data_IF_621577231901
#
_entry.id   IF_621577231901
#
_cell.length_a   1.000
_cell.length_b   1.000
_cell.length_c   1.000
_cell.angle_alpha   90.00
_cell.angle_beta   90.00
_cell.angle_gamma   90.00
#
_symmetry.space_group_name_H-M   'P 1'
#
loop_
_entity.id
_entity.type
_entity.pdbx_description
1 polymer ?
#
# COMPACT_ATOMS: atom_id res chain seq x y z
N UNK A 1 13.33 80.84 22.94
CA UNK A 1 12.23 80.08 21.90
C UNK A 1 13.20 80.13 20.72
N UNK A 2 13.57 79.05 20.56
CA UNK A 2 14.35 78.30 19.53
C UNK A 2 13.43 77.18 18.25
N UNK A 3 13.34 78.15 16.99
CA UNK A 3 12.65 77.37 16.48
C UNK A 3 13.31 75.82 15.48
N UNK A 4 12.68 74.60 15.21
CA UNK A 4 13.30 74.07 15.05
C UNK A 4 13.37 74.09 13.50
N UNK A 5 15.08 73.42 12.83
CA UNK A 5 15.03 73.51 11.18
C UNK A 5 13.84 72.37 11.18
N UNK A 6 13.46 73.50 9.82
CA UNK A 6 12.34 72.63 9.05
C UNK A 6 13.07 71.64 7.75
N UNK A 7 13.11 70.53 7.71
CA UNK A 7 13.41 69.38 7.12
C UNK A 7 13.33 69.75 5.48
N UNK A 8 13.80 69.16 4.82
CA UNK A 8 13.70 69.65 3.31
C UNK A 8 12.27 68.09 2.71
N UNK A 9 11.71 68.46 2.34
CA UNK A 9 10.18 67.39 1.10
C UNK A 9 11.12 65.67 1.17
N UNK A 10 12.15 66.40 0.71
CA UNK A 10 13.34 65.53 -0.19
C UNK A 10 13.33 64.69 1.11
N UNK A 11 13.93 64.66 2.31
CA UNK A 11 14.14 64.19 3.54
C UNK A 11 13.10 63.40 3.88
N UNK A 12 11.83 63.94 3.89
CA UNK A 12 10.54 63.45 4.46
C UNK A 12 10.33 61.94 3.31
N UNK A 13 10.58 62.10 2.05
CA UNK A 13 10.45 61.39 1.39
C UNK A 13 11.04 60.25 0.86
N UNK A 14 12.44 60.48 1.72
CA UNK A 14 13.58 59.41 2.06
C UNK A 14 13.05 58.54 3.26
N UNK A 15 12.59 59.14 4.28
CA UNK A 15 12.76 58.50 5.00
C UNK A 15 11.45 58.02 5.23
N UNK A 16 10.35 58.29 4.19
CA UNK A 16 9.35 57.29 3.91
C UNK A 16 9.29 56.38 3.43
N UNK A 17 10.25 56.53 1.78
CA UNK A 17 10.66 55.45 1.20
C UNK A 17 11.29 54.28 2.41
N UNK A 18 12.71 54.89 3.03
CA UNK A 18 13.52 53.84 3.58
C UNK A 18 12.26 52.94 4.93
N UNK A 19 11.34 53.84 5.65
CA UNK A 19 10.01 53.10 6.45
C UNK A 19 9.48 52.35 5.63
N UNK A 20 9.51 52.51 4.35
CA UNK A 20 8.18 51.52 3.51
C UNK A 20 9.21 49.91 2.99
N UNK A 21 10.47 50.38 3.38
CA UNK A 21 11.55 49.63 2.84
C UNK A 21 11.75 48.83 3.55
N UNK A 22 11.82 49.44 4.97
CA UNK A 22 11.92 48.89 6.26
C UNK A 22 10.72 47.74 6.40
N UNK A 23 9.82 48.28 6.30
CA UNK A 23 8.20 47.72 6.50
C UNK A 23 7.92 46.57 5.73
N UNK A 24 8.76 46.60 4.21
CA UNK A 24 9.14 44.98 3.63
C UNK A 24 9.81 44.18 4.80
N UNK A 25 9.75 44.03 5.53
CA UNK A 25 10.66 42.68 6.46
C UNK A 25 10.23 41.51 5.44
N UNK A 26 11.03 41.17 5.08
CA UNK A 26 11.10 40.62 3.57
C UNK A 26 10.87 38.72 4.80
N UNK A 27 9.49 38.21 4.20
CA UNK A 27 8.95 36.53 4.72
C UNK A 27 9.93 35.77 4.50
N UNK A 28 10.26 34.84 6.02
CA UNK A 28 11.20 33.50 5.40
C UNK A 28 10.59 32.71 4.33
N UNK A 29 11.48 32.50 3.60
CA UNK A 29 11.09 31.62 2.17
C UNK A 29 10.68 29.99 3.02
N UNK A 30 9.66 29.43 1.94
CA UNK A 30 9.17 28.47 2.81
C UNK A 30 10.49 26.99 2.38
N UNK A 31 11.15 27.77 1.62
CA UNK A 31 12.67 26.52 1.62
C UNK A 31 13.96 26.34 2.52
N UNK A 32 13.65 27.69 2.91
CA UNK A 32 14.62 27.57 4.51
C UNK A 32 13.87 27.50 5.62
N UNK A 33 12.39 27.41 6.06
CA UNK A 33 11.62 26.83 6.95
C UNK A 33 11.77 25.58 6.55
N UNK A 34 11.42 24.61 5.41
CA UNK A 34 11.26 23.11 4.96
C UNK A 34 12.62 22.51 5.32
N UNK A 35 14.16 23.22 5.10
CA UNK A 35 15.30 22.71 5.42
C UNK A 35 15.41 22.61 7.16
N UNK A 36 15.43 23.96 7.47
CA UNK A 36 15.06 23.77 9.00
C UNK A 36 14.31 22.78 9.83
N UNK A 37 12.74 22.11 9.03
CA UNK A 37 12.08 21.15 9.21
C UNK A 37 12.85 20.09 9.48
N UNK A 38 13.22 19.75 8.20
CA UNK A 38 13.97 18.52 7.91
C UNK A 38 15.06 18.36 8.70
N UNK A 39 15.79 18.99 8.64
CA UNK A 39 17.11 19.28 9.91
C UNK A 39 16.58 18.86 11.37
N UNK A 40 15.41 19.43 11.69
CA UNK A 40 14.53 19.16 13.04
C UNK A 40 14.31 17.43 13.07
N UNK A 41 13.77 16.93 12.13
CA UNK A 41 13.25 15.95 11.74
C UNK A 41 14.62 14.89 11.70
N UNK A 42 14.97 14.88 11.20
CA UNK A 42 16.30 14.13 11.03
C UNK A 42 17.69 14.37 12.23
N UNK A 43 17.72 14.96 12.96
CA UNK A 43 18.39 15.12 14.20
C UNK A 43 17.56 14.26 15.58
N UNK A 44 16.49 13.55 15.36
CA UNK A 44 15.35 12.76 16.25
C UNK A 44 16.21 11.69 16.32
N UNK A 45 16.25 11.13 17.17
CA UNK A 45 16.98 9.72 17.35
C UNK A 45 15.79 8.68 16.79
N UNK A 46 14.61 9.11 17.14
CA UNK A 46 13.74 8.00 16.33
C UNK A 46 13.69 7.92 15.00
N UNK A 47 13.55 9.00 14.32
CA UNK A 47 13.76 9.03 13.07
C UNK A 47 14.81 8.35 12.48
N UNK A 48 15.97 9.05 13.19
CA UNK A 48 17.48 8.47 12.65
C UNK A 48 17.57 6.52 13.01
N UNK A 49 16.96 6.42 13.73
CA UNK A 49 16.48 4.79 14.29
C UNK A 49 15.69 4.23 13.15
N UNK A 50 14.82 5.14 12.60
CA UNK A 50 13.82 4.57 11.61
C UNK A 50 14.16 4.20 10.02
N UNK A 51 15.69 5.28 9.95
CA UNK A 51 16.56 5.15 8.38
C UNK A 51 17.04 4.02 8.42
N UNK A 52 17.51 3.84 9.52
CA UNK A 52 18.59 2.98 9.47
C UNK A 52 17.68 1.63 9.71
N UNK A 53 16.32 1.65 10.60
CA UNK A 53 15.84 -0.10 10.32
C UNK A 53 15.19 -0.08 8.60
N UNK A 54 14.59 1.06 8.52
CA UNK A 54 14.26 1.24 6.85
C UNK A 54 15.24 0.53 5.54
N UNK A 55 16.48 1.14 6.14
CA UNK A 55 17.65 1.03 5.21
C UNK A 55 18.17 -0.61 5.64
N UNK A 56 18.30 -0.98 6.43
CA UNK A 56 19.09 -2.40 6.53
C UNK A 56 17.92 -4.00 7.63
N UNK A 57 16.99 -2.86 7.95
CA UNK A 57 16.49 -4.72 8.81
C UNK A 57 15.49 -5.42 7.32
N UNK A 58 15.12 -4.60 6.22
CA UNK A 58 14.26 -5.45 4.82
C UNK A 58 15.35 -6.62 4.58
N UNK A 59 16.51 -5.87 3.91
CA UNK A 59 17.88 -6.35 3.59
C UNK A 59 17.96 -7.70 4.58
N UNK A 60 18.52 -7.70 5.88
CA UNK A 60 18.61 -8.73 6.82
C UNK A 60 17.92 -9.88 6.56
N UNK A 61 16.38 -9.19 6.86
CA UNK A 61 15.48 -10.02 6.38
C UNK A 61 15.27 -11.20 5.41
N UNK A 62 15.76 -10.25 4.72
CA UNK A 62 15.22 -11.21 3.25
C UNK A 62 16.69 -12.35 3.49
N UNK A 63 17.67 -11.84 3.19
CA UNK A 63 19.01 -13.02 4.08
C UNK A 63 18.97 -13.52 4.69
N UNK A 64 18.33 -13.49 5.84
CA UNK A 64 17.86 -14.36 7.08
C UNK A 64 17.08 -15.71 6.45
N UNK A 65 16.08 -15.40 6.09
CA UNK A 65 14.93 -16.28 5.46
C UNK A 65 15.13 -16.95 4.42
N UNK A 66 16.51 -16.34 3.39
CA UNK A 66 17.12 -17.04 2.51
C UNK A 66 18.11 -18.60 2.95
N UNK A 67 17.97 -18.63 4.48
CA UNK A 67 19.45 -19.43 5.11
C UNK A 67 18.08 -20.12 5.87
N UNK A 68 16.85 -19.73 5.49
CA UNK A 68 16.43 -20.87 6.45
C UNK A 68 15.74 -21.87 5.81
N UNK A 69 15.15 -23.01 5.91
CA UNK A 69 14.19 -24.64 5.20
C UNK A 69 12.77 -23.93 4.87
N UNK A 70 12.69 -23.53 6.05
CA UNK A 70 10.80 -23.15 5.87
C UNK A 70 10.53 -21.19 5.60
N UNK A 71 9.80 -21.17 4.67
CA UNK A 71 9.09 -20.14 3.90
C UNK A 71 7.70 -19.46 4.88
N UNK A 72 7.80 -18.50 4.61
CA UNK A 72 6.34 -17.98 5.37
C UNK A 72 5.33 -17.76 4.29
N UNK A 73 5.02 -19.17 3.81
CA UNK A 73 3.91 -19.68 3.03
C UNK A 73 2.74 -18.87 3.00
N UNK A 74 2.28 -18.43 3.98
CA UNK A 74 1.22 -17.54 4.36
C UNK A 74 0.83 -16.09 3.64
N UNK A 75 1.93 -15.64 3.65
CA UNK A 75 2.27 -14.65 2.67
C UNK A 75 2.66 -14.82 1.38
N UNK A 76 2.01 -13.59 0.40
CA UNK A 76 1.95 -13.59 -1.03
C UNK A 76 3.56 -13.67 -1.17
N UNK A 77 3.23 -14.53 -2.72
CA UNK A 77 5.04 -14.42 -2.60
C UNK A 77 6.01 -15.16 -1.91
N UNK A 78 5.51 -15.57 -0.59
CA UNK A 78 6.58 -16.13 0.38
C UNK A 78 7.05 -17.56 0.05
N UNK A 79 6.49 -18.45 -0.77
CA UNK A 79 6.69 -19.88 -1.14
C UNK A 79 8.25 -19.40 -2.34
N UNK A 80 7.74 -18.47 -3.35
CA UNK A 80 8.89 -18.02 -3.67
C UNK A 80 10.11 -17.27 -3.66
N UNK A 81 10.24 -17.18 -2.66
CA UNK A 81 11.61 -16.53 -2.06
C UNK A 81 12.61 -16.85 -1.84
N UNK A 82 12.82 -18.13 -2.15
CA UNK A 82 14.27 -19.00 -2.45
C UNK A 82 14.11 -19.12 -3.82
N UNK A 83 13.40 -19.25 -4.43
CA UNK A 83 12.96 -19.19 -6.43
C UNK A 83 13.88 -17.76 -7.08
N UNK A 84 13.14 -16.67 -6.63
CA UNK A 84 13.18 -15.72 -6.99
C UNK A 84 14.06 -14.76 -6.10
N UNK A 85 14.69 -13.59 -6.23
CA UNK A 85 15.32 -12.26 -5.93
C UNK A 85 14.10 -10.91 -5.39
N UNK A 86 13.35 -11.48 -6.15
CA UNK A 86 11.66 -10.36 -6.99
C UNK A 86 10.91 -10.63 -5.65
N UNK A 87 10.53 -11.85 -5.43
CA UNK A 87 9.75 -11.97 -4.08
C UNK A 87 10.26 -11.35 -3.11
N UNK A 88 11.25 -10.70 -2.39
CA UNK A 88 11.65 -10.62 -1.27
C UNK A 88 11.12 -9.12 -0.69
N UNK A 89 11.41 -8.00 -2.49
CA UNK A 89 10.88 -6.61 -1.88
C UNK A 89 8.96 -6.93 -1.95
N UNK A 90 8.46 -7.89 -2.40
CA UNK A 90 6.77 -7.91 -2.22
C UNK A 90 6.32 -8.54 -1.29
N UNK A 91 7.21 -9.25 -0.67
CA UNK A 91 6.93 -10.02 1.08
C UNK A 91 7.10 -8.71 1.33
N UNK A 92 7.92 -8.07 1.28
CA UNK A 92 8.37 -6.80 2.17
C UNK A 92 6.87 -5.79 2.13
N UNK A 93 6.97 -5.63 0.83
CA UNK A 93 5.05 -4.89 0.36
C UNK A 93 3.95 -4.85 1.38
N UNK A 94 3.81 -6.21 1.24
CA UNK A 94 2.88 -6.89 2.03
C UNK A 94 2.96 -6.60 3.68
N UNK A 95 4.06 -7.12 3.89
CA UNK A 95 4.25 -6.63 5.65
C UNK A 95 3.94 -5.15 5.83
N UNK A 96 4.68 -4.18 5.28
CA UNK A 96 4.99 -2.99 5.30
C UNK A 96 3.48 -2.02 5.04
N UNK A 97 2.70 -3.03 4.03
CA UNK A 97 1.30 -2.17 3.69
C UNK A 97 0.37 -2.25 5.07
N UNK A 98 0.42 -3.66 5.38
CA UNK A 98 -0.52 -3.40 6.84
C UNK A 98 0.28 -3.25 8.10
N UNK A 99 1.59 -3.52 8.40
CA UNK A 99 1.91 -2.75 9.71
C UNK A 99 2.77 -1.47 9.66
N UNK A 100 3.68 -1.84 8.61
CA UNK A 100 5.68 -0.59 8.96
C UNK A 100 4.67 0.58 8.58
N UNK A 101 3.78 0.85 7.45
CA UNK A 101 3.94 2.25 6.99
C UNK A 101 2.77 2.76 7.84
N UNK A 102 2.06 2.36 8.43
CA UNK A 102 1.01 2.77 9.22
C UNK A 102 1.61 3.15 10.66
N UNK A 103 2.77 2.50 10.94
CA UNK A 103 3.57 3.32 11.96
C UNK A 103 4.60 4.39 11.69
N UNK A 104 5.36 4.18 10.93
CA UNK A 104 5.91 5.26 9.59
C UNK A 104 4.99 6.65 10.07
N UNK A 105 4.15 6.57 9.15
CA UNK A 105 3.46 7.68 8.88
C UNK A 105 2.92 7.92 10.60
N UNK A 106 2.20 7.40 11.31
CA UNK A 106 2.22 7.58 12.73
C UNK A 106 3.09 8.26 13.07
N UNK A 107 4.26 7.86 13.35
CA UNK A 107 5.75 8.35 13.85
C UNK A 107 6.17 9.62 13.41
N UNK A 108 5.97 10.07 11.77
CA UNK A 108 6.51 10.92 11.12
C UNK A 108 5.52 12.22 11.21
N UNK A 109 4.46 11.55 11.15
CA UNK A 109 3.09 12.86 10.78
C UNK A 109 2.23 13.46 11.84
N UNK A 110 2.17 12.34 12.57
CA UNK A 110 1.36 12.02 13.96
C UNK A 110 1.88 12.93 14.84
N UNK A 111 2.91 13.29 15.26
CA UNK A 111 3.21 14.55 15.85
C UNK A 111 3.82 15.58 15.67
N UNK A 112 3.99 15.97 14.64
CA UNK A 112 4.71 17.09 13.89
C UNK A 112 4.17 18.22 14.44
N UNK A 113 2.77 18.32 14.63
CA UNK A 113 2.19 19.18 15.03
C UNK A 113 2.12 19.34 16.95
N UNK A 114 1.76 18.36 17.19
CA UNK A 114 1.33 18.01 18.78
C UNK A 114 2.68 18.47 19.60
N UNK A 115 3.91 17.63 18.78
CA UNK A 115 5.04 18.17 19.63
C UNK A 115 5.35 19.79 19.42
N UNK A 116 5.04 20.83 18.98
CA UNK A 116 5.34 22.15 18.98
C UNK A 116 3.93 22.35 20.42
N UNK A 117 3.17 22.19 20.24
CA UNK A 117 2.22 22.05 21.08
C UNK A 117 2.38 21.69 22.90
N UNK A 118 3.16 20.88 22.49
CA UNK A 118 3.77 19.84 24.36
C UNK A 118 5.10 21.06 24.55
N UNK A 119 6.10 21.37 23.65
CA UNK A 119 6.87 22.07 23.74
C UNK A 119 7.25 23.48 23.62
N UNK A 120 5.63 23.99 23.53
CA UNK A 120 5.34 25.58 23.79
C UNK A 120 6.17 26.41 22.93
N UNK A 121 6.22 26.08 21.26
CA UNK A 121 7.55 26.49 20.75
C UNK A 121 6.92 27.35 19.24
N UNK A 122 5.61 27.44 19.49
CA UNK A 122 4.65 28.25 18.32
C UNK A 122 4.95 29.70 18.51
N UNK A 123 4.77 30.21 19.65
CA UNK A 123 5.60 31.55 19.31
C UNK A 123 6.76 32.01 18.77
N UNK A 124 7.87 31.02 19.15
CA UNK A 124 9.09 31.18 18.55
C UNK A 124 8.93 31.23 16.90
N UNK A 125 8.06 30.23 16.54
CA UNK A 125 8.25 30.04 15.10
C UNK A 125 7.41 31.22 14.34
N UNK A 126 6.52 31.42 15.16
CA UNK A 126 5.36 32.92 14.54
C UNK A 126 5.71 34.03 14.33
N UNK A 127 6.98 34.12 15.69
CA UNK A 127 7.93 35.52 15.37
C UNK A 127 9.26 35.40 14.03
N UNK A 128 9.15 33.81 14.30
CA UNK A 128 10.62 33.61 13.32
C UNK A 128 9.71 33.91 11.41
N UNK A 129 8.88 33.43 11.48
CA UNK A 129 8.46 32.59 10.01
C UNK A 129 7.25 33.49 9.70
N UNK A 130 6.63 34.05 10.59
CA UNK A 130 5.30 35.32 10.53
C UNK A 130 3.97 34.95 9.71
N UNK A 131 3.94 33.34 9.51
CA UNK A 131 2.85 33.19 8.25
C UNK A 131 2.55 31.55 8.84
N UNK A 132 1.36 31.37 9.40
CA UNK A 132 1.20 30.35 9.59
C UNK A 132 0.70 28.84 8.43
N UNK A 133 0.35 29.60 7.18
CA UNK A 133 0.31 28.94 6.02
C UNK A 133 1.79 28.38 5.44
N UNK A 134 2.78 29.19 5.76
CA UNK A 134 4.37 28.39 5.12
C UNK A 134 4.68 27.70 5.86
N UNK A 135 4.33 27.78 7.79
CA UNK A 135 4.61 26.42 8.64
C UNK A 135 4.21 25.46 8.42
N UNK A 136 2.97 25.43 8.24
CA UNK A 136 2.25 24.13 7.85
C UNK A 136 2.60 23.66 6.36
N UNK A 137 2.79 24.22 5.28
CA UNK A 137 3.49 23.80 3.90
C UNK A 137 5.24 23.14 4.14
N UNK A 138 5.53 24.25 5.17
CA UNK A 138 7.11 23.47 5.47
C UNK A 138 7.07 22.06 6.13
N UNK A 139 6.24 22.19 7.41
CA UNK A 139 6.06 20.78 7.84
C UNK A 139 5.62 19.73 7.35
N UNK A 140 4.73 20.07 6.37
CA UNK A 140 4.00 19.03 5.55
C UNK A 140 5.33 18.42 4.61
N UNK A 141 5.64 19.45 3.94
CA UNK A 141 6.76 19.04 2.87
C UNK A 141 7.70 18.06 3.24
N UNK A 142 8.91 18.78 4.62
CA UNK A 142 9.51 18.31 5.34
C UNK A 142 9.42 17.01 6.13
N UNK A 143 7.87 16.40 6.37
CA UNK A 143 7.25 15.34 6.87
C UNK A 143 7.28 14.37 5.64
N UNK A 144 6.75 15.15 4.15
CA UNK A 144 6.66 14.14 3.29
C UNK A 144 8.05 13.46 2.43
N UNK A 145 9.00 15.05 2.70
CA UNK A 145 10.29 13.80 2.24
C UNK A 145 10.88 12.79 3.37
N UNK A 146 10.76 12.91 4.50
CA UNK A 146 11.21 11.83 5.18
C UNK A 146 10.49 10.68 5.39
N UNK A 147 9.12 10.84 4.84
CA UNK A 147 8.48 9.07 4.38
C UNK A 147 8.59 8.84 3.41
N UNK A 148 8.93 10.12 2.16
CA UNK A 148 9.37 8.94 0.72
C UNK A 148 10.71 8.15 1.30
N UNK A 149 11.68 9.28 1.96
CA UNK A 149 12.78 8.59 1.72
C UNK A 149 12.91 6.92 2.64
N UNK A 150 12.05 6.76 3.64
CA UNK A 150 11.40 5.94 4.36
C UNK A 150 10.93 4.76 3.70
N UNK A 151 10.25 4.82 3.28
CA UNK A 151 9.31 3.82 1.86
C UNK A 151 10.46 3.42 0.74
N UNK A 152 11.34 4.52 0.08
CA UNK A 152 12.50 4.29 -0.66
C UNK A 152 13.19 3.33 0.21
N UNK A 153 13.62 3.55 0.96
CA UNK A 153 14.78 2.90 1.98
C UNK A 153 14.08 1.47 2.08
N UNK A 154 12.77 1.27 2.62
CA UNK A 154 12.11 -0.14 2.55
C UNK A 154 12.04 -0.74 0.99
N UNK A 155 11.62 -0.19 0.38
CA UNK A 155 11.76 -0.82 -1.35
C UNK A 155 13.24 -1.43 -1.87
N UNK A 156 14.10 -0.31 -2.06
CA UNK A 156 15.56 -0.98 -2.10
C UNK A 156 16.19 -2.06 -1.30
N UNK A 157 16.19 -1.17 -0.25
CA UNK A 157 16.34 -2.57 0.86
C UNK A 157 16.33 -3.87 0.75
N UNK A 158 14.98 -3.73 0.44
CA UNK A 158 14.36 -5.40 0.11
C UNK A 158 14.43 -6.01 -0.73
N UNK A 159 14.98 -5.21 -2.34
CA UNK A 159 15.06 -5.48 -3.72
C UNK A 159 16.58 -5.68 -3.66
N UNK A 160 17.47 -5.06 -3.10
CA UNK A 160 18.85 -5.51 -3.09
C UNK A 160 19.26 -6.56 -2.20
N UNK A 161 18.70 -6.72 -0.81
CA UNK A 161 18.25 -8.00 -0.53
C UNK A 161 18.16 -9.13 -0.97
N UNK A 162 17.09 -9.38 -1.63
CA UNK A 162 16.58 -10.27 -3.07
C UNK A 162 17.54 -10.17 -3.63
N UNK A 163 17.78 -9.05 -4.31
CA UNK A 163 18.87 -9.70 -5.76
C UNK A 163 19.99 -10.42 -4.82
N UNK A 164 20.71 -10.08 -4.03
CA UNK A 164 21.75 -9.84 -3.17
C UNK A 164 21.63 -12.00 -2.95
N UNK A 165 20.91 -12.13 -2.36
CA UNK A 165 20.29 -13.16 -1.30
C UNK A 165 20.33 -14.31 -2.49
N UNK A 166 19.34 -14.26 -3.39
CA UNK A 166 18.84 -15.09 -4.34
C UNK A 166 18.95 -15.41 -5.85
N UNK A 167 19.12 -13.98 -6.05
CA UNK A 167 19.95 -13.72 -7.58
C UNK A 167 18.85 -13.20 -8.69
N UNK A 168 18.72 -13.03 -9.73
CA UNK A 168 18.03 -12.25 -10.61
C UNK A 168 17.05 -13.47 -11.03
N UNK A 169 16.26 -13.81 -10.87
CA UNK A 169 15.72 -15.31 -11.12
C UNK A 169 14.14 -15.07 -11.46
N UNK A 170 13.57 -15.44 -12.70
CA UNK A 170 11.94 -15.35 -13.30
C UNK A 170 11.45 -15.51 -11.84
N UNK A 171 10.34 -14.79 -12.11
CA UNK A 171 9.06 -14.51 -10.90
C UNK A 171 7.85 -15.36 -11.25
N UNK A 172 7.33 -15.97 -10.65
CA UNK A 172 5.97 -16.61 -10.75
C UNK A 172 4.91 -15.96 -10.50
N UNK A 173 4.03 -15.05 -11.53
CA UNK A 173 2.86 -14.67 -11.37
C UNK A 173 1.32 -15.34 -10.40
N UNK A 174 0.60 -14.46 -10.16
CA UNK A 174 -0.39 -14.98 -9.50
C UNK A 174 -1.56 -15.96 -10.31
N UNK A 175 -1.39 -15.94 -11.36
CA UNK A 175 -1.78 -17.18 -12.32
C UNK A 175 -0.63 -17.47 -13.12
N UNK A 176 0.19 -17.88 -12.08
CA UNK A 176 1.42 -19.06 -12.51
C UNK A 176 2.35 -18.56 -13.64
N UNK A 177 2.07 -17.61 -14.65
CA UNK A 177 2.92 -17.35 -15.85
C UNK A 177 4.02 -16.69 -15.22
N UNK A 178 5.30 -17.02 -16.29
CA UNK A 178 6.98 -16.60 -15.63
C UNK A 178 7.21 -15.04 -16.25
N UNK A 179 7.29 -14.32 -14.87
CA UNK A 179 7.80 -12.89 -15.31
C UNK A 179 9.22 -12.77 -15.52
N UNK A 180 9.68 -12.53 -16.87
CA UNK A 180 10.79 -11.92 -17.43
C UNK A 180 11.93 -10.95 -16.45
N UNK A 181 13.05 -11.31 -15.37
CA UNK A 181 13.34 -10.61 -14.49
C UNK A 181 13.51 -9.10 -14.71
N UNK A 182 13.17 -8.39 -15.78
CA UNK A 182 13.32 -6.71 -16.24
C UNK A 182 11.83 -6.65 -16.17
N UNK A 183 10.38 -7.47 -16.22
CA UNK A 183 9.29 -7.57 -16.22
C UNK A 183 8.72 -7.13 -14.42
N UNK A 184 9.37 -8.32 -13.91
CA UNK A 184 9.03 -8.20 -12.33
C UNK A 184 9.56 -7.14 -11.70
N UNK A 185 10.47 -6.06 -12.15
CA UNK A 185 11.64 -5.47 -11.45
C UNK A 185 10.64 -3.44 -11.51
N UNK A 186 9.80 -4.11 -13.33
CA UNK A 186 8.97 -2.75 -13.49
C UNK A 186 7.84 -3.06 -12.46
N UNK A 187 7.07 -4.29 -12.51
CA UNK A 187 6.13 -4.83 -11.64
C UNK A 187 6.08 -4.43 -10.09
N UNK A 188 7.31 -4.73 -9.68
CA UNK A 188 7.79 -4.46 -8.15
C UNK A 188 7.93 -2.62 -7.77
N UNK A 189 8.44 -2.22 -8.99
CA UNK A 189 8.61 -0.55 -8.96
C UNK A 189 7.01 0.16 -8.81
N UNK A 190 6.08 -0.70 -9.80
CA UNK A 190 5.10 0.22 -10.00
C UNK A 190 4.19 -0.02 -8.13
N UNK A 191 4.36 -1.59 -7.90
CA UNK A 191 3.88 -1.89 -6.76
C UNK A 191 4.12 -1.20 -5.49
N UNK A 192 5.52 -0.83 -5.57
CA UNK A 192 5.91 0.62 -4.56
C UNK A 192 5.58 1.64 -4.46
N UNK A 193 5.13 2.38 -5.66
CA UNK A 193 4.77 3.39 -5.89
C UNK A 193 3.21 3.42 -6.14
N UNK A 194 2.62 2.39 -6.36
CA UNK A 194 0.79 2.58 -5.84
C UNK A 194 0.85 2.39 -4.42
N UNK A 195 1.55 1.60 -3.27
CA UNK A 195 1.25 2.16 -2.27
C UNK A 195 1.57 3.11 -1.43
N UNK A 196 2.25 4.27 -2.25
CA UNK A 196 2.48 5.66 -1.62
C UNK A 196 1.19 6.39 -1.47
N UNK A 197 0.42 6.32 -2.45
CA UNK A 197 -1.26 6.88 -2.68
C UNK A 197 -1.74 6.26 -1.15
N UNK A 198 -2.16 5.55 -0.43
CA UNK A 198 -2.69 4.75 0.94
C UNK A 198 -1.77 5.26 1.68
N UNK A 199 -0.31 5.39 1.71
CA UNK A 199 0.78 6.12 2.69
C UNK A 199 0.34 7.52 2.68
N UNK A 200 0.15 8.42 1.94
CA UNK A 200 -0.09 9.51 2.22
C UNK A 200 -1.53 9.88 2.49
N UNK A 201 -2.49 8.85 2.26
CA UNK A 201 -3.82 9.30 2.77
C UNK A 201 -3.50 8.99 4.42
N UNK A 202 -2.77 8.42 5.01
CA UNK A 202 -2.54 7.66 6.27
C UNK A 202 -1.57 8.93 7.04
N UNK A 203 -0.65 9.39 6.55
CA UNK A 203 -0.18 11.04 6.46
C UNK A 203 -0.72 11.84 6.72
N UNK A 204 -1.58 11.99 6.10
CA UNK A 204 -2.74 13.19 5.84
C UNK A 204 -3.72 13.18 7.10
N UNK A 205 -3.99 11.78 7.55
CA UNK A 205 -4.75 11.49 8.65
C UNK A 205 -3.88 11.85 10.23
N UNK A 206 -2.74 11.78 10.08
CA UNK A 206 -1.50 11.61 10.98
C UNK A 206 -1.88 13.28 10.76
N UNK A 207 -1.39 13.97 9.64
CA UNK A 207 -1.67 15.72 10.17
C UNK A 207 -2.43 16.27 10.66
N UNK A 208 -4.07 15.89 10.23
CA UNK A 208 -5.15 16.22 10.93
C UNK A 208 -5.40 15.63 12.45
N UNK A 209 -4.84 14.20 12.66
CA UNK A 209 -4.77 14.09 14.52
C UNK A 209 -4.23 15.17 15.05
N UNK A 210 -2.50 15.62 14.33
CA UNK A 210 -1.97 16.42 15.21
C UNK A 210 -1.83 18.27 15.32
N UNK A 211 -2.59 18.08 14.30
CA UNK A 211 -3.72 19.94 14.56
C UNK A 211 -4.69 19.55 15.15
N UNK A 212 -5.75 19.09 15.50
CA UNK A 212 -6.80 18.63 16.08
C UNK A 212 -6.69 18.40 17.90
N UNK A 213 -5.60 17.76 18.19
CA UNK A 213 -5.59 16.64 19.49
C UNK A 213 -4.66 17.75 20.26
N UNK A 214 -4.09 18.59 19.48
CA UNK A 214 -3.46 19.67 20.28
C UNK A 214 -1.96 19.17 21.04
N UNK A 215 -2.08 19.50 22.50
CA UNK A 215 -1.05 19.08 23.50
C UNK A 215 -1.02 17.50 23.54
N UNK A 216 -2.29 16.34 23.41
CA UNK A 216 -1.93 15.15 23.36
C UNK A 216 -1.20 14.39 22.43
N UNK A 217 -0.35 13.46 22.91
CA UNK A 217 -0.21 12.74 22.34
C UNK A 217 -0.69 11.52 21.21
N UNK A 218 -1.89 11.51 21.57
CA UNK A 218 -3.04 10.80 20.70
C UNK A 218 -3.06 10.79 18.91
N UNK A 219 -2.44 12.20 18.65
CA UNK A 219 -2.66 12.27 17.49
C UNK A 219 -1.40 11.62 16.69
N UNK A 220 -0.46 10.68 17.43
CA UNK A 220 0.50 9.74 17.21
C UNK A 220 -0.56 8.42 16.58
N UNK A 221 -0.74 8.07 17.57
CA UNK A 221 -1.91 6.99 17.25
C UNK A 221 -3.32 6.95 15.98
N UNK A 222 -3.75 8.03 15.81
CA UNK A 222 -4.49 8.13 14.37
C UNK A 222 -4.65 7.21 12.95
N UNK A 223 -3.11 7.38 12.51
CA UNK A 223 -2.90 6.51 11.45
C UNK A 223 -3.04 5.09 11.70
N UNK A 224 -2.64 4.89 12.68
CA UNK A 224 -1.89 3.18 13.12
C UNK A 224 -3.85 2.79 13.25
N UNK A 225 -4.26 3.29 14.19
CA UNK A 225 -5.88 2.92 14.78
C UNK A 225 -6.89 3.22 13.59
N UNK A 226 -6.86 3.78 12.52
CA UNK A 226 -7.43 3.96 11.44
C UNK A 226 -6.99 2.83 10.36
N UNK A 227 -5.72 2.89 10.32
CA UNK A 227 -5.39 1.49 9.48
C UNK A 227 -5.58 0.23 9.74
N UNK A 228 -5.38 0.27 11.30
CA UNK A 228 -5.69 -1.22 11.72
C UNK A 228 -7.43 -1.39 11.79
N UNK A 229 -8.80 -0.37 11.60
CA UNK A 229 -9.66 -0.45 11.25
C UNK A 229 -10.32 -0.86 10.49
N UNK A 230 -9.43 0.07 9.17
CA UNK A 230 -9.48 -0.24 7.50
C UNK A 230 -9.22 -1.85 7.49
N UNK A 231 -8.13 -2.51 8.20
CA UNK A 231 -7.69 -3.79 8.16
C UNK A 231 -8.10 -4.55 8.62
N UNK A 232 -9.23 -4.52 9.15
CA UNK A 232 -10.61 -5.57 9.79
C UNK A 232 -11.76 -5.22 9.22
N UNK A 233 -11.61 -4.39 8.59
CA UNK A 233 -12.53 -3.88 8.05
C UNK A 233 -12.87 -5.00 6.91
N UNK A 234 -11.36 -4.86 5.73
CA UNK A 234 -11.19 -6.08 4.78
C UNK A 234 -11.07 -7.41 5.31
N UNK A 235 -10.68 -8.06 6.17
CA UNK A 235 -11.61 -9.25 6.75
C UNK A 235 -12.42 -9.70 6.82
N UNK A 236 -13.87 -8.80 6.76
CA UNK A 236 -14.81 -8.86 7.18
C UNK A 236 -15.88 -9.37 5.99
N UNK A 237 -16.75 -9.77 5.70
CA UNK A 237 -17.32 -10.12 4.49
C UNK A 237 -18.02 -9.34 4.00
N UNK A 238 -17.97 -7.93 3.64
CA UNK A 238 -18.18 -6.66 2.98
C UNK A 238 -18.22 -6.81 1.21
N UNK A 239 -18.90 -6.03 0.68
CA UNK A 239 -19.71 -5.83 -0.78
C UNK A 239 -17.94 -5.36 -1.35
N UNK A 240 -17.60 -5.74 -2.68
CA UNK A 240 -16.90 -5.68 -3.41
C UNK A 240 -16.18 -3.87 -3.27
N UNK A 241 -17.44 -3.30 -3.80
CA UNK A 241 -17.76 -1.74 -4.00
C UNK A 241 -16.95 -1.03 -2.39
N UNK A 242 -17.55 -1.88 -1.42
CA UNK A 242 -17.64 -0.82 0.26
C UNK A 242 -15.64 -1.45 0.28
N UNK A 243 -15.12 -2.46 0.21
CA UNK A 243 -13.70 -2.68 0.24
C UNK A 243 -12.47 -1.84 -0.83
N UNK A 244 -13.00 -1.38 -1.96
CA UNK A 244 -11.95 -0.74 -2.82
C UNK A 244 -12.58 0.80 -2.95
N UNK A 245 -13.59 1.49 -2.17
CA UNK A 245 -13.97 2.73 -1.87
C UNK A 245 -13.04 2.76 -0.01
N UNK A 246 -12.01 1.68 0.56
CA UNK A 246 -11.43 2.47 1.17
C UNK A 246 -9.58 2.87 1.15
N UNK A 247 -9.15 3.34 1.60
CA UNK A 247 -7.92 3.34 0.85
C UNK A 247 -7.03 2.14 1.29
N UNK A 248 -7.43 1.63 2.61
CA UNK A 248 -6.50 0.06 2.43
C UNK A 248 -6.25 -0.78 1.73
N UNK A 249 -7.58 -0.62 0.66
CA UNK A 249 -7.63 -1.59 -0.46
C UNK A 249 -6.52 -1.46 -1.71
N UNK A 250 -5.58 0.13 -1.40
CA UNK A 250 -4.40 0.21 -2.43
C UNK A 250 -3.17 -1.02 -1.82
N UNK A 251 -3.48 -0.83 -0.34
CA UNK A 251 -2.22 -2.23 -0.23
C UNK A 251 -2.29 -3.21 -0.54
N UNK A 252 -3.27 -4.11 -1.07
CA UNK A 252 -3.60 -4.97 -1.46
C UNK A 252 -3.69 -5.34 -3.21
N UNK A 253 -4.43 -4.36 -3.90
CA UNK A 253 -4.62 -4.26 -5.47
C UNK A 253 -3.21 -4.57 -6.31
N UNK A 254 -2.10 -4.06 -5.69
CA UNK A 254 -0.87 -3.98 -6.34
C UNK A 254 -0.62 -5.52 -6.64
N UNK A 255 -0.97 -6.33 -6.10
CA UNK A 255 -1.20 -8.10 -6.43
C UNK A 255 -1.58 -8.23 -7.91
N UNK A 256 -2.88 -7.24 -8.28
CA UNK A 256 -2.90 -7.64 -9.58
C UNK A 256 -2.14 -6.76 -10.93
N UNK A 257 -1.32 -6.33 -10.53
CA UNK A 257 -0.15 -6.06 -11.69
C UNK A 257 0.27 -7.71 -11.87
N UNK A 258 0.78 -8.43 -11.06
CA UNK A 258 0.81 -9.52 -11.34
C UNK A 258 -0.14 -11.28 -11.59
N UNK A 259 -0.60 -10.36 -12.63
CA UNK A 259 -2.21 -11.63 -13.37
C UNK A 259 -2.06 -11.06 -14.61
N UNK A 260 -2.43 -12.29 -15.80
CA UNK A 260 -2.47 -12.40 -17.27
C UNK A 260 -3.90 -12.64 -17.68
N UNK A 261 -4.85 -11.39 -18.15
CA UNK A 261 -4.47 -10.20 -18.07
C UNK A 261 -4.68 -8.88 -16.72
N UNK A 262 -3.88 -8.11 -16.19
CA UNK A 262 -3.33 -6.91 -15.90
C UNK A 262 -4.78 -6.86 -14.97
N UNK A 263 -4.63 -6.53 -13.90
CA UNK A 263 -6.45 -6.18 -13.46
C UNK A 263 -5.94 -4.55 -12.51
N UNK A 264 -5.96 -3.68 -13.62
CA UNK A 264 -5.38 -2.61 -13.40
C UNK A 264 -6.82 -1.91 -12.93
N UNK A 265 -7.84 -1.92 -13.15
CA UNK A 265 -9.47 -1.21 -12.86
C UNK A 265 -8.99 -1.15 -11.44
N UNK A 266 -9.25 -2.02 -10.79
CA UNK A 266 -9.30 -2.21 -9.26
C UNK A 266 -8.23 -1.43 -8.26
N UNK A 267 -6.78 -1.22 -8.85
CA UNK A 267 -5.67 -0.95 -8.30
C UNK A 267 -5.85 0.41 -8.79
N UNK A 268 -6.22 0.89 -9.88
CA UNK A 268 -6.29 2.61 -10.31
C UNK A 268 -7.67 3.20 -9.61
N UNK A 269 -8.57 2.22 -9.20
CA UNK A 269 -10.18 3.16 -8.17
C UNK A 269 -8.90 2.71 -6.64
N UNK A 270 -8.46 2.45 -6.13
CA UNK A 270 -7.96 2.72 -4.76
C UNK A 270 -6.96 3.37 -4.19
N UNK A 271 -5.99 3.49 -5.97
CA UNK A 271 -4.84 4.75 -5.63
C UNK A 271 -5.77 5.98 -5.84
N UNK A 272 -6.62 6.33 -6.34
CA UNK A 272 -7.47 7.43 -6.48
C UNK A 272 -8.13 7.42 -5.27
N UNK A 273 -8.94 6.74 -5.13
CA UNK A 273 -9.48 7.25 -3.46
C UNK A 273 -8.89 6.94 -2.71
N UNK A 274 -7.46 6.70 -2.34
CA UNK A 274 -6.20 7.15 -1.98
C UNK A 274 -5.79 8.45 -1.39
N UNK A 275 -5.67 8.99 -3.21
CA UNK A 275 -5.00 10.35 -2.80
C UNK A 275 -6.49 11.45 -2.90
N UNK A 276 -7.30 11.00 -3.04
CA UNK A 276 -8.66 12.05 -2.47
C UNK A 276 -8.71 12.62 -1.20
N UNK A 277 -8.58 10.90 -0.33
CA UNK A 277 -8.13 10.87 0.95
C UNK A 277 -7.28 11.74 1.62
N UNK A 278 -5.84 11.68 0.79
CA UNK A 278 -4.94 12.84 1.04
C UNK A 278 -5.03 14.43 1.15
N UNK A 279 -5.81 14.34 -0.05
CA UNK A 279 -5.87 16.08 -0.17
C UNK A 279 -7.01 16.39 0.63
N UNK A 280 -8.40 15.72 0.68
CA UNK A 280 -9.55 15.97 1.92
C UNK A 280 -8.40 16.28 3.05
N UNK A 281 -8.05 15.18 3.61
CA UNK A 281 -7.66 15.49 5.13
C UNK A 281 -6.43 16.28 5.29
N UNK A 282 -5.50 16.51 4.04
CA UNK A 282 -4.67 17.67 4.29
C UNK A 282 -4.95 18.63 4.16
N UNK A 283 -6.08 19.36 3.64
CA UNK A 283 -6.78 20.25 3.39
C UNK A 283 -7.50 20.68 4.49
N UNK A 284 -8.51 19.78 5.39
CA UNK A 284 -8.74 19.82 6.28
C UNK A 284 -7.73 20.27 7.81
N UNK A 285 -6.89 19.82 7.62
CA UNK A 285 -5.55 20.18 8.59
C UNK A 285 -4.82 21.20 8.23
N UNK A 286 -4.73 21.50 6.99
CA UNK A 286 -4.29 23.10 6.93
C UNK A 286 -5.64 23.95 6.89
N UNK A 287 -6.29 23.78 7.18
CA UNK A 287 -7.70 25.25 7.01
C UNK A 287 -7.73 25.06 8.43
N UNK A 288 -8.04 24.63 9.62
CA UNK A 288 -7.84 24.03 11.03
C UNK A 288 -6.68 24.76 11.70
N UNK A 289 -5.69 24.42 10.68
CA UNK A 289 -4.51 25.18 11.48
C UNK A 289 -4.41 26.56 11.28
N UNK A 290 -4.98 27.08 10.14
CA UNK A 290 -4.52 28.35 9.66
C UNK A 290 -5.52 29.23 10.08
N UNK A 291 -7.06 29.04 11.08
CA UNK A 291 -7.57 29.49 11.55
C UNK A 291 -7.45 29.31 13.14
N UNK A 292 -6.33 28.22 13.37
CA UNK A 292 -5.98 27.89 14.80
C UNK A 292 -5.48 29.72 15.73
N UNK A 293 -6.04 30.06 16.81
CA UNK A 293 -6.02 30.78 17.73
C UNK A 293 -4.60 30.59 18.57
N UNK A 294 -3.49 30.98 18.12
CA UNK A 294 -2.45 30.79 18.67
C UNK A 294 -2.05 31.58 20.37
N UNK A 295 -3.08 32.58 20.64
CA UNK A 295 -2.56 33.90 21.51
C UNK A 295 -3.70 33.43 23.04
N UNK A 296 -4.21 32.32 22.56
CA UNK A 296 -5.22 31.77 23.92
C UNK A 296 -4.77 30.64 24.28
N UNK A 297 -4.12 30.51 25.40
CA UNK A 297 -3.00 29.13 26.35
C UNK A 297 -4.28 28.36 26.78
N UNK A 298 -5.50 28.53 27.08
CA UNK A 298 -6.54 27.75 27.50
C UNK A 298 -7.46 26.70 26.29
N UNK A 299 -7.12 27.33 24.96
CA UNK A 299 -7.29 26.42 23.72
C UNK A 299 -6.87 25.27 23.77
N UNK A 300 -7.27 24.06 24.75
CA UNK A 300 -7.20 22.86 24.03
C UNK A 300 -8.03 22.51 23.14
N UNK A 301 -7.36 21.92 22.39
CA UNK A 301 -8.30 21.39 20.51
C UNK A 301 -9.74 21.05 21.31
N UNK A 302 -10.83 21.95 20.65
CA UNK A 302 -11.86 22.05 20.53
C UNK A 302 -12.46 20.49 20.01
N UNK A 303 -12.86 19.09 20.72
CA UNK A 303 -13.04 18.24 20.51
C UNK A 303 -14.41 18.16 19.13
N UNK A 304 -15.36 19.26 19.48
CA UNK A 304 -16.53 19.59 18.79
C UNK A 304 -15.87 19.45 17.49
N UNK A 305 -15.04 20.90 16.97
CA UNK A 305 -14.40 21.06 15.86
C UNK A 305 -13.47 20.06 14.89
N UNK A 306 -12.71 19.28 15.38
CA UNK A 306 -12.35 17.75 15.42
C UNK A 306 -12.93 16.91 15.08
N UNK A 307 -14.52 16.56 15.44
CA UNK A 307 -15.61 15.51 15.12
C UNK A 307 -15.99 16.39 14.27
N UNK A 308 -16.62 17.50 14.09
CA UNK A 308 -17.55 18.40 13.00
C UNK A 308 -16.97 18.62 11.39
N UNK A 309 -15.71 18.91 11.63
CA UNK A 309 -14.80 19.48 10.54
C UNK A 309 -13.40 18.32 10.36
N UNK A 310 -13.20 17.65 11.38
CA UNK A 310 -12.50 16.30 10.59
C UNK A 310 -13.12 15.02 10.10
N UNK A 311 -13.61 14.95 11.12
CA UNK A 311 -14.35 12.99 11.06
C UNK A 311 -15.41 12.81 10.28
N UNK A 312 -16.33 13.74 10.04
CA UNK A 312 -17.65 13.91 9.36
C UNK A 312 -17.32 14.11 7.71
N UNK A 313 -16.41 15.05 7.46
CA UNK A 313 -16.08 15.00 5.74
C UNK A 313 -15.41 13.80 5.40
N UNK A 314 -14.30 13.26 5.96
CA UNK A 314 -13.83 11.86 5.46
C UNK A 314 -15.10 10.83 5.95
N UNK A 315 -15.84 10.84 6.08
CA UNK A 315 -17.06 9.51 6.27
C UNK A 315 -17.70 10.15 5.36
N UNK A 316 -18.10 11.65 4.55
CA UNK A 316 -18.24 11.57 3.68
C UNK A 316 -17.55 11.16 2.36
N UNK A 317 -16.19 11.51 2.53
CA UNK A 317 -15.41 11.02 1.27
C UNK A 317 -15.67 9.25 1.21
N UNK A 318 -16.02 8.88 2.26
CA UNK A 318 -15.77 7.54 2.12
C UNK A 318 -17.51 7.01 1.52
N UNK A 319 -18.48 7.55 1.22
CA UNK A 319 -19.59 7.10 1.63
C UNK A 319 -19.65 7.46 -0.39
N UNK A 320 -19.16 9.12 -0.44
CA UNK A 320 -19.06 9.05 -1.58
C UNK A 320 -18.34 8.25 -2.42
N UNK A 321 -17.03 7.78 -2.37
CA UNK A 321 -16.40 6.79 -3.14
C UNK A 321 -17.13 5.34 -3.03
N UNK A 322 -17.70 4.93 -2.00
CA UNK A 322 -18.79 3.69 -2.21
C UNK A 322 -20.09 4.30 -3.36
N UNK A 323 -20.80 4.95 -3.23
CA UNK A 323 -21.22 5.53 -3.81
C UNK A 323 -20.96 5.26 -5.84
N UNK A 324 -19.96 5.96 -5.62
CA UNK A 324 -18.89 6.49 -7.22
C UNK A 324 -19.48 4.91 -7.42
N UNK A 325 -18.39 4.14 -6.76
CA UNK A 325 -17.70 2.98 -7.57
C UNK A 325 -19.21 1.96 -7.35
N UNK A 326 -20.23 1.91 -6.32
CA UNK A 326 -21.31 0.78 -6.71
C UNK A 326 -21.83 1.55 -7.96
N UNK A 327 -21.91 2.55 -8.52
CA UNK A 327 -23.09 3.09 -9.61
C UNK A 327 -21.99 2.88 -10.81
N UNK A 328 -20.75 2.34 -10.73
CA UNK A 328 -19.86 2.33 -11.73
C UNK A 328 -19.90 1.07 -12.06
N UNK A 329 -19.71 0.51 -11.31
CA UNK A 329 -19.31 -1.11 -11.13
C UNK A 329 -20.20 -2.23 -10.72
N UNK A 330 -20.41 -3.37 -11.35
CA UNK A 330 -21.60 -4.33 -10.94
C UNK A 330 -21.50 -4.59 -9.34
N UNK A 331 -20.62 -4.22 -8.96
CA UNK A 331 -20.12 -5.04 -7.40
C UNK A 331 -20.92 -5.11 -6.34
N UNK A 332 -21.97 -5.53 -6.51
CA UNK A 332 -23.07 -5.95 -5.10
C UNK A 332 -22.79 -6.81 -4.51
N UNK A 333 -21.63 -7.61 -5.14
CA UNK A 333 -21.83 -8.93 -3.82
C UNK A 333 -20.30 -8.97 -3.75
N UNK A 334 -19.70 -10.16 -2.96
CA UNK A 334 -18.21 -10.30 -2.50
C UNK A 334 -17.57 -10.17 -4.04
N UNK A 335 -17.87 -10.45 -5.35
CA UNK A 335 -16.87 -10.42 -6.48
C UNK A 335 -16.89 -11.56 -6.89
N UNK A 336 -16.37 -12.83 -5.90
CA UNK A 336 -16.07 -14.07 -5.87
C UNK A 336 -17.12 -15.10 -6.81
N UNK A 337 -16.88 -15.15 -8.18
CA UNK A 337 -18.49 -15.80 -8.40
C UNK A 337 -17.80 -17.39 -8.90
N UNK A 338 -18.22 -18.55 -8.88
CA UNK A 338 -17.91 -19.52 -9.50
C UNK A 338 -17.51 -19.89 -10.88
N UNK A 339 -17.99 -19.00 -11.61
CA UNK A 339 -17.17 -19.06 -13.09
C UNK A 339 -15.42 -18.39 -12.85
N UNK A 340 -15.68 -17.35 -12.01
CA UNK A 340 -14.30 -16.62 -11.81
C UNK A 340 -13.29 -17.53 -11.52
N UNK A 341 -13.37 -17.84 -10.17
CA UNK A 341 -12.77 -18.82 -9.57
C UNK A 341 -12.06 -20.28 -10.51
N UNK A 342 -13.24 -20.70 -11.18
CA UNK A 342 -13.01 -21.51 -12.22
C UNK A 342 -11.83 -21.32 -13.42
N UNK A 343 -12.38 -20.13 -13.68
CA UNK A 343 -11.05 -19.51 -14.77
C UNK A 343 -9.56 -19.66 -14.59
N UNK A 344 -9.28 -18.94 -12.87
CA UNK A 344 -8.77 -18.20 -12.42
C UNK A 344 -8.07 -19.57 -11.81
N UNK A 345 -8.39 -21.04 -11.07
CA UNK A 345 -7.43 -22.01 -11.40
C UNK A 345 -6.97 -22.48 -12.52
N UNK A 346 -7.88 -23.45 -13.75
CA UNK A 346 -7.59 -23.74 -14.57
C UNK A 346 -5.90 -22.55 -15.32
N UNK A 347 -6.46 -21.55 -15.16
CA UNK A 347 -5.53 -20.49 -15.99
C UNK A 347 -3.85 -20.85 -15.20
N UNK A 348 -4.10 -20.88 -13.68
CA UNK A 348 -2.56 -21.15 -13.14
C UNK A 348 -2.42 -22.45 -12.99
N UNK A 349 -3.14 -23.76 -12.93
CA UNK A 349 -2.59 -24.60 -13.68
C UNK A 349 -1.77 -24.82 -14.51
N UNK A 350 -2.64 -24.53 -15.69
CA UNK A 350 -1.76 -24.44 -17.19
C UNK A 350 -0.21 -23.71 -17.23
N UNK A 351 -0.48 -22.64 -16.82
CA UNK A 351 1.16 -22.17 -16.38
C UNK A 351 1.84 -22.50 -15.85
N UNK A 352 1.40 -23.19 -14.26
CA UNK A 352 2.44 -23.98 -13.27
C UNK A 352 2.89 -25.24 -13.90
N UNK A 353 1.78 -25.47 -14.50
CA UNK A 353 1.96 -27.41 -15.27
C UNK A 353 3.01 -27.15 -16.41
N UNK A 354 3.11 -26.04 -17.35
CA UNK A 354 4.41 -25.96 -18.28
C UNK A 354 5.59 -25.41 -17.07
N UNK A 355 5.75 -24.80 -16.61
CA UNK A 355 6.57 -24.59 -15.75
C UNK A 355 6.92 -25.95 -14.96
N UNK A 356 6.66 -26.50 -14.43
CA UNK A 356 6.91 -28.21 -14.04
C UNK A 356 7.35 -28.78 -15.19
N UNK A 357 6.35 -28.75 -16.43
CA UNK A 357 7.38 -29.59 -17.27
C UNK A 357 8.40 -29.05 -17.75
N UNK A 358 9.15 -28.23 -17.92
CA UNK A 358 10.25 -27.80 -18.35
C UNK A 358 11.37 -28.53 -17.12
N UNK A 359 10.40 -27.82 -15.73
CA UNK A 359 11.70 -28.37 -14.39
C UNK A 359 12.10 -29.81 -14.82
N UNK A 360 11.44 -31.08 -15.27
CA UNK A 360 11.38 -32.03 -15.23
C UNK A 360 11.31 -32.86 -16.90
N UNK A 361 12.18 -31.73 -17.34
CA UNK A 361 12.67 -31.87 -19.07
C UNK A 361 11.64 -32.90 -19.35
N UNK A 362 10.30 -32.69 -19.79
CA UNK A 362 9.49 -33.76 -20.11
C UNK A 362 8.93 -32.74 -21.32
N UNK A 363 8.43 -33.58 -22.40
CA UNK A 363 8.44 -33.03 -23.89
C UNK A 363 7.02 -31.47 -23.75
N UNK A 364 7.66 -30.07 -24.16
CA UNK A 364 6.92 -29.23 -24.17
C UNK A 364 5.33 -29.12 -24.74
N UNK A 365 4.32 -28.60 -24.07
CA UNK A 365 3.30 -29.06 -23.97
C UNK A 365 2.75 -27.15 -24.34
N UNK A 366 1.93 -26.53 -24.85
CA UNK A 366 1.26 -25.15 -24.54
C UNK A 366 0.33 -25.29 -23.86
N UNK A 367 -0.42 -23.75 -23.82
CA UNK A 367 -1.41 -23.88 -22.67
C UNK A 367 -2.71 -24.82 -23.25
N UNK A 368 -2.76 -24.16 -24.89
CA UNK A 368 -3.68 -24.58 -25.90
C UNK A 368 -4.15 -26.00 -26.06
N UNK A 369 -2.88 -26.50 -26.28
CA UNK A 369 -2.78 -28.17 -26.34
C UNK A 369 -3.29 -28.90 -24.75
N UNK A 370 -3.38 -27.93 -23.47
CA UNK A 370 -3.23 -28.93 -22.25
C UNK A 370 -5.04 -28.60 -22.12
N UNK A 371 -5.81 -27.75 -22.76
CA UNK A 371 -6.89 -27.04 -22.41
C UNK A 371 -7.41 -27.57 -21.03
N UNK A 372 -6.92 -26.87 -20.43
CA UNK A 372 -7.24 -27.23 -18.73
C UNK A 372 -8.27 -26.64 -18.47
N UNK A 373 -9.05 -26.96 -17.73
CA UNK A 373 -10.75 -26.90 -17.54
C UNK A 373 -10.73 -26.80 -16.03
N UNK A 374 -11.21 -26.23 -15.25
CA UNK A 374 -11.60 -26.81 -13.85
C UNK A 374 -13.02 -26.53 -13.54
N UNK A 375 -13.53 -27.75 -12.52
CA UNK A 375 -14.74 -27.65 -11.55
C UNK A 375 -14.74 -27.30 -10.38
N UNK A 376 -14.69 -26.20 -10.47
CA UNK A 376 -15.10 -25.71 -9.11
C UNK A 376 -16.65 -25.53 -8.02
N UNK A 377 -16.91 -26.07 -7.06
CA UNK A 377 -17.83 -25.93 -5.92
C UNK A 377 -17.55 -25.89 -5.00
N UNK A 378 -18.84 -25.10 -4.18
CA UNK A 378 -18.76 -23.80 -2.73
C UNK A 378 -19.47 -25.21 -2.34
N UNK A 379 -18.96 -25.33 -0.79
CA UNK A 379 -20.72 -25.94 -0.13
C UNK A 379 -20.90 -27.36 -1.00
N UNK A 380 -22.65 -27.02 -0.42
CA UNK A 380 -23.96 -28.21 -1.33
C UNK A 380 -23.98 -27.50 -2.05
N UNK A 381 -24.72 -28.75 -3.36
CA UNK A 381 -25.30 -28.49 -4.35
C UNK A 381 -26.61 -27.08 -4.36
N UNK A 382 -27.44 -27.26 -3.25
CA UNK A 382 -28.54 -26.08 -2.51
C UNK A 382 -27.95 -24.71 -2.86
N UNK A 383 -26.83 -24.20 -2.80
CA UNK A 383 -26.51 -22.97 -2.58
C UNK A 383 -25.97 -22.30 -3.60
N UNK A 384 -26.28 -21.15 -4.83
CA UNK A 384 -25.05 -21.00 -5.67
C UNK A 384 -23.40 -20.56 -4.97
N UNK A 385 -22.42 -21.15 -5.80
CA UNK A 385 -21.48 -21.27 -5.42
C UNK A 385 -20.52 -19.78 -5.43
N UNK A 386 -20.66 -19.03 -4.22
CA UNK A 386 -19.83 -17.70 -4.23
C UNK A 386 -19.72 -17.27 -2.70
N UNK A 387 -18.84 -16.51 -3.27
CA UNK A 387 -17.91 -15.89 -1.82
C UNK A 387 -17.00 -16.38 -1.43
N UNK A 388 -16.24 -15.79 -0.40
CA UNK A 388 -14.70 -16.06 -0.06
C UNK A 388 -15.07 -17.38 1.13
N UNK A 389 -14.23 -18.31 1.74
CA UNK A 389 -14.25 -19.22 2.40
C UNK A 389 -13.63 -20.18 2.02
N UNK A 390 -12.99 -21.37 2.91
CA UNK A 390 -11.99 -22.17 2.74
C UNK A 390 -12.90 -23.60 2.25
N UNK A 391 -13.75 -23.68 2.23
CA UNK A 391 -14.91 -24.63 1.09
C UNK A 391 -14.84 -24.82 0.26
N UNK A 392 -14.14 -23.94 -1.04
CA UNK A 392 -13.88 -24.27 -2.53
C UNK A 392 -13.31 -25.77 -2.37
N UNK A 393 -14.06 -26.78 -3.49
CA UNK A 393 -13.56 -27.72 -4.28
C UNK A 393 -13.29 -27.80 -5.45
N UNK A 394 -12.40 -27.79 -6.11
CA UNK A 394 -11.95 -27.58 -7.46
C UNK A 394 -11.16 -29.31 -8.12
N UNK A 395 -11.92 -29.79 -9.21
CA UNK A 395 -11.36 -30.85 -10.11
C UNK A 395 -10.92 -30.05 -11.53
N UNK A 396 -9.65 -29.91 -11.26
CA UNK A 396 -8.98 -30.07 -12.65
C UNK A 396 -8.43 -30.68 -14.05
N UNK A 397 -8.98 -30.80 -14.87
CA UNK A 397 -8.98 -31.61 -15.99
C UNK A 397 -8.24 -31.21 -16.81
N UNK A 398 -7.18 -31.52 -17.35
CA UNK A 398 -6.38 -31.27 -18.37
C UNK A 398 -6.21 -32.63 -19.58
N UNK A 399 -5.35 -32.58 -20.69
CA UNK A 399 -5.20 -33.26 -21.98
C UNK A 399 -3.89 -32.85 -22.31
N UNK A 400 -3.58 -34.20 -22.77
CA UNK A 400 -2.18 -34.33 -23.45
C UNK A 400 -1.61 -34.86 -24.35
N UNK A 401 -0.83 -34.13 -25.53
CA UNK A 401 -1.11 -34.34 -26.80
C UNK A 401 -0.72 -35.89 -27.08
N UNK A 402 -1.32 -36.76 -28.03
CA UNK A 402 -1.37 -38.18 -28.10
C UNK A 402 -1.92 -39.13 -26.52
N UNK A 403 -1.79 -38.66 -25.91
CA UNK A 403 -3.02 -39.11 -24.91
C UNK A 403 -4.54 -39.47 -24.76
N UNK A 404 -5.28 -40.54 -24.99
CA UNK A 404 -6.85 -40.14 -25.00
C UNK A 404 -7.28 -39.78 -23.80
N UNK A 405 -6.45 -40.35 -22.64
CA UNK A 405 -7.10 -40.01 -21.17
C UNK A 405 -6.75 -38.89 -20.54
N UNK A 406 -7.77 -37.90 -20.16
CA UNK A 406 -7.74 -36.35 -19.61
C UNK A 406 -6.97 -37.17 -18.42
N UNK A 407 -5.80 -35.84 -17.69
CA UNK A 407 -5.21 -36.11 -16.66
C UNK A 407 -6.61 -35.01 -15.47
N UNK A 408 -6.57 -35.86 -14.18
CA UNK A 408 -7.43 -34.53 -13.19
C UNK A 408 -6.90 -34.79 -12.16
N UNK A 409 -6.74 -33.48 -11.34
CA UNK A 409 -5.91 -33.22 -10.05
C UNK A 409 -7.39 -32.41 -9.07
N UNK A 410 -7.67 -32.70 -8.42
CA UNK A 410 -8.51 -32.21 -6.93
C UNK A 410 -7.29 -31.10 -6.40
N UNK A 411 -8.19 -29.60 -5.93
CA UNK A 411 -7.34 -29.19 -5.17
C UNK A 411 -8.50 -28.73 -4.49
N UNK A 412 -8.10 -28.53 -2.67
CA UNK A 412 -9.20 -27.55 -1.97
C UNK A 412 -8.47 -26.09 -2.08
N UNK A 413 -9.70 -25.41 -2.06
CA UNK A 413 -9.03 -23.82 -1.97
C UNK A 413 -9.39 -22.98 -0.77
N UNK A 414 -8.61 -22.23 -0.03
CA UNK A 414 -8.85 -21.08 0.48
C UNK A 414 -9.02 -19.77 0.10
N UNK A 415 -10.18 -19.36 -0.17
CA UNK A 415 -10.39 -17.67 -0.73
C UNK A 415 -10.65 -16.75 0.09
N UNK A 416 -9.75 -15.85 -0.26
CA UNK A 416 -10.02 -14.53 1.53
C UNK A 416 -10.94 -13.66 0.38
N UNK A 417 -11.63 -12.84 1.19
CA UNK A 417 -12.78 -11.76 0.52
C UNK A 417 -12.19 -11.13 -0.32
N UNK A 418 -10.47 -10.34 -0.62
CA UNK A 418 -9.96 -9.61 -0.88
C UNK A 418 -9.69 -10.33 -2.49
N UNK A 419 -9.81 -11.50 -2.98
CA UNK A 419 -9.89 -12.19 -4.11
C UNK A 419 -8.78 -13.07 -4.18
N UNK A 420 -7.90 -13.56 -3.12
CA UNK A 420 -6.75 -14.26 -3.05
C UNK A 420 -7.27 -15.82 -3.07
N UNK A 421 -6.76 -16.75 -3.46
CA UNK A 421 -6.87 -18.14 -2.74
C UNK A 421 -5.40 -18.85 -3.13
N UNK A 422 -5.49 -19.71 -2.18
CA UNK A 422 -4.30 -20.60 -1.67
C UNK A 422 -5.18 -22.02 -2.42
N UNK A 423 -4.71 -22.79 -3.31
CA UNK A 423 -4.80 -23.98 -3.74
C UNK A 423 -4.00 -24.94 -3.66
N UNK A 424 -4.24 -26.48 -2.51
CA UNK A 424 -3.99 -27.30 -1.77
C UNK A 424 -4.15 -28.65 -2.29
N UNK A 425 -3.76 -29.19 -3.26
CA UNK A 425 -3.25 -30.62 -3.96
C UNK A 425 -3.96 -31.61 -2.80
N UNK A 426 -5.45 -31.96 -3.16
CA UNK A 426 -6.12 -33.17 -2.00
C UNK A 426 -5.86 -34.27 -2.65
N UNK A 427 -5.31 -34.57 -4.02
CA UNK A 427 -5.13 -35.62 -4.63
C UNK A 427 -3.86 -36.64 -4.16
N UNK A 428 -4.35 -37.67 -4.96
CA UNK A 428 -3.24 -38.84 -4.98
C UNK A 428 -2.07 -38.54 -5.39
N UNK A 429 -0.62 -38.43 -4.98
CA UNK A 429 0.69 -38.11 -5.37
C UNK A 429 0.42 -38.45 -6.89
N UNK A 430 0.22 -39.67 -7.22
CA UNK A 430 0.04 -40.27 -8.86
C UNK A 430 -0.60 -39.18 -9.48
N UNK A 431 -1.49 -38.39 -9.34
CA UNK A 431 -1.84 -37.14 -9.67
C UNK A 431 -1.80 -35.78 -9.77
N UNK A 432 -1.49 -35.20 -8.46
CA UNK A 432 -1.18 -33.85 -7.96
C UNK A 432 0.71 -34.19 -8.25
N UNK A 433 1.56 -35.26 -8.26
CA UNK A 433 2.64 -35.27 -8.19
C UNK A 433 3.12 -35.17 -6.41
N UNK A 434 4.17 -35.75 -5.97
CA UNK A 434 5.14 -34.94 -4.61
C UNK A 434 5.35 -33.96 -4.42
N UNK A 435 5.88 -33.91 -2.91
CA UNK A 435 5.84 -32.14 -2.87
C UNK A 435 7.07 -31.92 -3.25
N UNK A 436 8.25 -32.58 -3.34
CA UNK A 436 9.61 -32.32 -4.19
C UNK A 436 9.23 -32.96 -5.23
N UNK A 437 9.71 -32.18 -6.39
CA UNK A 437 10.47 -32.69 -7.75
C UNK A 437 11.94 -32.56 -7.75
N UNK A 438 12.15 -33.33 -8.58
CA UNK A 438 13.65 -33.50 -8.99
C UNK A 438 14.30 -32.89 -10.24
N UNK A 439 14.98 -31.50 -10.12
CA UNK A 439 15.35 -30.62 -11.10
C UNK A 439 16.78 -30.75 -10.77
N UNK A 440 17.28 -30.44 -12.37
CA UNK A 440 18.71 -30.12 -12.31
C UNK A 440 19.46 -29.58 -11.59
N UNK A 441 18.64 -28.50 -10.99
CA UNK A 441 19.54 -27.74 -9.89
C UNK A 441 19.24 -28.18 -8.20
N UNK A 442 18.52 -29.31 -8.36
CA UNK A 442 18.45 -29.85 -6.88
C UNK A 442 17.23 -30.15 -6.65
N UNK A 443 16.43 -30.64 -5.30
CA UNK A 443 15.00 -30.85 -5.39
C UNK A 443 14.11 -29.88 -5.08
N UNK A 444 13.48 -29.69 -5.94
CA UNK A 444 12.57 -27.95 -5.41
C UNK A 444 11.41 -28.76 -5.17
N UNK A 445 10.46 -27.52 -5.01
CA UNK A 445 8.76 -27.24 -4.55
C UNK A 445 8.34 -27.83 -5.78
N UNK A 446 7.22 -28.60 -5.91
CA UNK A 446 6.91 -28.70 -6.66
C UNK A 446 5.50 -27.56 -7.22
N UNK A 447 5.26 -26.91 -7.83
CA UNK A 447 4.45 -25.92 -8.05
C UNK A 447 3.44 -26.08 -8.33
N UNK A 448 2.28 -27.23 -8.37
CA UNK A 448 1.30 -27.96 -9.10
C UNK A 448 1.06 -28.51 -7.28
N UNK A 449 1.63 -28.79 -6.45
CA UNK A 449 1.14 -29.53 -5.31
C UNK A 449 0.53 -27.92 -4.34
N UNK A 450 1.19 -27.00 -4.32
CA UNK A 450 0.16 -25.89 -3.58
C UNK A 450 0.42 -24.13 -4.10
N UNK A 451 0.36 -24.01 -4.45
CA UNK A 451 -0.15 -22.80 -5.56
C UNK A 451 -1.17 -21.76 -5.19
N UNK A 452 -0.82 -20.32 -4.93
CA UNK A 452 -1.62 -19.41 -4.65
C UNK A 452 -1.96 -18.83 -6.38
N UNK A 453 -3.65 -18.05 -6.34
CA UNK A 453 -3.67 -17.07 -6.98
C UNK A 453 -4.81 -15.74 -6.85
N UNK A 454 -5.11 -15.08 -7.90
CA UNK A 454 -6.15 -14.39 -7.52
C UNK A 454 -7.52 -14.16 -8.78
N UNK A 455 -8.59 -13.97 -7.71
CA UNK A 455 -9.81 -14.06 -8.77
C UNK A 455 -10.37 -12.30 -8.41
N UNK A 456 -10.82 -11.99 -9.77
CA UNK A 456 -10.78 -10.84 -10.09
C UNK A 456 -12.04 -10.49 -9.69
N UNK A 457 -12.50 -9.72 -8.51
CA UNK A 457 -13.53 -8.98 -7.93
C UNK A 457 -14.41 -8.19 -8.88
N UNK A 458 -14.05 -7.35 -9.39
CA UNK A 458 -14.91 -6.35 -10.10
C UNK A 458 -14.50 -6.47 -11.76
N UNK A 459 -15.98 -6.50 -12.73
CA UNK A 459 -15.89 -6.72 -14.11
C UNK A 459 -15.48 -5.55 -14.33
N UNK A 460 -14.54 -5.18 -14.77
CA UNK A 460 -13.61 -4.09 -15.68
C UNK A 460 -13.95 -3.94 -17.21
N UNK A 461 -14.50 -5.32 -17.62
CA UNK A 461 -14.64 -5.17 -18.82
C UNK A 461 -15.87 -4.16 -18.98
N UNK A 462 -15.08 -2.78 -20.04
CA UNK A 462 -16.51 -2.43 -20.91
C UNK A 462 -17.09 -3.43 -21.36
N UNK A 463 -17.96 -3.68 -21.88
CA UNK A 463 -18.70 -4.34 -22.83
C UNK A 463 -18.76 -3.22 -24.20
N UNK A 464 -17.80 -3.76 -25.17
CA UNK A 464 -17.86 -2.89 -26.27
C UNK A 464 -18.62 -3.73 -27.17
#
# INVERSE_FOLDING_TARGET
MTTPPTRSREQEQEQEQEHEQVARVRRVPVTRACRFELVKLVSQWRIRLLVLACWIAPALFVAGVSQQSTLPVDTLFGRWMHASGWAGPLVMLGFAGTWALPLLTSIVAGDVFASEDRLGTWRQLLVAVRSPRRIFVAKAAASLTVLLLLVAGLAVSSTVGGLLAVGDQPLVGLDGHLLAPSDAAVQVLLSWICALAPTLALAALGFLGSVTLGRSPMGLLVPVLVALAMAVAQMLPLPAAVRVALPSYAFISWNGLFTGPQQLGPLLIGVVVSLVWAVVATALAYVLFVRREFTNPTHDGSGRRAITVGVLPLVGVAAVSFAVVAATTSATSSGVTQDKVQRSVATAFAHLYRMQTDQLHRPAVTEAELKATAACNKGSTRVAAQGPGNDWRCVVTWHLPGVEASGQAIYQLDVTPDGRFMADGDGPKEVNGYFLVQTPEGDAPNPLWQFDGNVELLDTTLKG
#
